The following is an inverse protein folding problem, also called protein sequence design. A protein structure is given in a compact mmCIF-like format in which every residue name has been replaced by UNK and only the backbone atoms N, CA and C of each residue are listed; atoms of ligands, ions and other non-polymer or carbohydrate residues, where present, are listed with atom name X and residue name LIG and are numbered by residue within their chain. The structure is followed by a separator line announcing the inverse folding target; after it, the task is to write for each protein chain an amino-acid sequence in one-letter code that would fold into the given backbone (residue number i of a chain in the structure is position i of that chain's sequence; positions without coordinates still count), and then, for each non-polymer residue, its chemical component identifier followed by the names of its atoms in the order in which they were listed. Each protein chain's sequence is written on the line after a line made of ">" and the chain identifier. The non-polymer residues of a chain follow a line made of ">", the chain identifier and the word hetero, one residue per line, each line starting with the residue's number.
data_IF_356336466058
#
_entry.id   IF_356336466058
#
_cell.length_a   1.000
_cell.length_b   1.000
_cell.length_c   1.000
_cell.angle_alpha   90.00
_cell.angle_beta   90.00
_cell.angle_gamma   90.00
#
_symmetry.space_group_name_H-M   'P 1'
#
loop_
_entity.id
_entity.type
_entity.pdbx_description
1 polymer ?
#
# COMPACT_ATOMS: atom_id res chain seq x y z
N UNK A 1 32.38 -9.54 -60.69
CA UNK A 1 31.89 -10.09 -60.41
C UNK A 1 30.92 -8.95 -59.10
N UNK A 2 29.50 -9.33 -59.32
CA UNK A 2 28.80 -7.53 -58.83
C UNK A 2 27.37 -8.61 -58.74
N UNK A 3 27.13 -8.42 -57.23
CA UNK A 3 26.01 -9.32 -56.34
C UNK A 3 25.08 -8.01 -56.72
N UNK A 4 24.00 -8.09 -57.07
CA UNK A 4 22.74 -7.92 -57.27
C UNK A 4 21.72 -7.53 -55.62
N UNK A 5 21.56 -6.79 -54.78
CA UNK A 5 21.05 -6.52 -53.52
C UNK A 5 19.47 -6.09 -53.67
N UNK A 6 18.53 -7.27 -53.78
CA UNK A 6 16.98 -7.65 -53.93
C UNK A 6 16.77 -5.88 -52.30
N UNK A 7 15.94 -5.52 -53.37
CA UNK A 7 14.82 -4.42 -51.72
C UNK A 7 13.98 -5.33 -51.20
N UNK A 8 13.76 -6.03 -49.75
CA UNK A 8 12.82 -6.59 -49.42
C UNK A 8 11.83 -5.18 -48.35
N UNK A 9 10.67 -4.93 -48.85
CA UNK A 9 9.28 -3.95 -48.15
C UNK A 9 9.12 -4.33 -47.11
N UNK A 10 9.09 -5.01 -46.07
CA UNK A 10 7.75 -5.55 -45.30
C UNK A 10 8.48 -4.88 -43.91
N UNK A 11 8.94 -3.69 -43.48
CA UNK A 11 9.46 -3.44 -42.63
C UNK A 11 8.80 -2.09 -42.05
N UNK A 12 7.23 -1.38 -42.71
CA UNK A 12 6.40 -0.53 -42.83
C UNK A 12 5.48 -0.46 -41.31
N UNK A 13 5.30 -1.80 -40.79
CA UNK A 13 3.67 -2.67 -40.57
C UNK A 13 3.77 -2.14 -38.68
N UNK A 14 5.37 -2.54 -38.35
CA UNK A 14 5.42 -2.46 -37.18
C UNK A 14 5.87 -0.54 -35.81
N UNK A 15 5.22 -0.12 -37.11
CA UNK A 15 5.69 1.34 -36.03
C UNK A 15 4.84 2.16 -35.74
N UNK A 16 3.64 1.32 -35.77
CA UNK A 16 2.36 2.44 -35.28
C UNK A 16 1.32 1.69 -34.12
N UNK A 17 2.12 0.75 -33.19
CA UNK A 17 1.19 0.22 -32.36
C UNK A 17 1.46 -0.33 -31.00
N UNK A 18 2.85 0.73 -30.34
CA UNK A 18 3.77 0.44 -29.08
C UNK A 18 2.87 1.75 -28.40
N UNK A 19 1.92 2.19 -28.62
CA UNK A 19 0.98 2.71 -27.68
C UNK A 19 0.63 2.40 -26.19
N UNK A 20 2.32 2.54 -24.79
CA UNK A 20 2.56 1.44 -23.75
C UNK A 20 1.17 2.45 -23.16
N UNK A 21 0.25 1.82 -22.51
CA UNK A 21 -0.38 2.35 -21.85
C UNK A 21 -0.06 1.82 -20.18
N UNK A 22 0.36 3.22 -19.90
CA UNK A 22 0.92 2.55 -18.35
C UNK A 22 0.06 3.18 -17.93
N UNK A 23 -0.50 1.99 -17.00
CA UNK A 23 -1.48 1.99 -15.83
C UNK A 23 -1.12 2.55 -14.41
N UNK A 24 -1.06 3.79 -14.36
CA UNK A 24 -0.92 4.72 -13.15
C UNK A 24 -2.02 3.95 -12.11
N UNK A 25 -1.09 3.13 -11.45
CA UNK A 25 -1.65 2.37 -10.03
C UNK A 25 -1.55 3.31 -8.98
N UNK A 26 -2.13 4.36 -8.77
CA UNK A 26 -2.44 4.86 -7.92
C UNK A 26 -3.26 4.47 -6.90
N UNK A 27 -1.99 3.80 -5.79
CA UNK A 27 -2.91 3.19 -4.76
C UNK A 27 -3.38 4.78 -3.53
N UNK A 28 -4.29 4.34 -3.25
CA UNK A 28 -4.86 5.32 -2.24
C UNK A 28 -4.08 5.33 -1.11
N UNK A 29 -3.74 6.35 -0.42
CA UNK A 29 -2.88 6.61 0.78
C UNK A 29 -4.02 6.65 1.66
N UNK A 30 -4.48 5.87 2.73
CA UNK A 30 -5.89 5.56 3.68
C UNK A 30 -5.35 6.32 4.94
N UNK A 31 -6.01 7.70 4.72
CA UNK A 31 -5.68 8.16 6.46
C UNK A 31 -7.23 8.58 7.45
N UNK A 32 -6.76 7.84 8.39
CA UNK A 32 -7.90 7.89 9.50
C UNK A 32 -7.98 8.58 10.23
N UNK A 33 -8.90 9.77 10.42
CA UNK A 33 -8.97 10.38 11.54
C UNK A 33 -9.43 9.94 13.15
N UNK A 34 -8.40 9.37 14.07
CA UNK A 34 -9.37 8.68 15.03
C UNK A 34 -9.81 9.57 16.30
N UNK A 35 -9.34 10.52 16.76
CA UNK A 35 -10.19 11.37 17.26
C UNK A 35 -10.17 12.83 17.64
N UNK A 36 -10.96 14.03 16.94
CA UNK A 36 -10.62 15.29 16.71
C UNK A 36 -11.45 15.96 17.88
N UNK A 37 -11.17 16.97 18.90
CA UNK A 37 -11.50 18.06 19.56
C UNK A 37 -11.85 19.55 18.50
N UNK A 38 -12.77 20.22 18.48
CA UNK A 38 -12.61 21.33 18.08
C UNK A 38 -11.90 22.05 18.68
N UNK A 39 -11.48 23.29 18.24
CA UNK A 39 -10.37 23.90 19.30
C UNK A 39 -9.20 23.79 20.36
N UNK A 40 -9.42 22.24 21.00
CA UNK A 40 -9.00 22.10 21.76
C UNK A 40 -7.55 20.56 20.86
N UNK A 41 -7.74 20.55 20.38
CA UNK A 41 -6.47 19.52 18.87
C UNK A 41 -7.33 17.80 19.16
N UNK A 42 -6.32 17.00 18.57
CA UNK A 42 -6.88 15.54 19.06
C UNK A 42 -5.47 15.04 18.45
N UNK A 43 -6.16 13.23 17.88
CA UNK A 43 -5.63 12.57 17.49
C UNK A 43 -5.45 12.00 16.02
N UNK A 44 -4.72 11.90 15.02
CA UNK A 44 -4.77 11.78 13.73
C UNK A 44 -3.85 10.34 13.52
N UNK A 45 -4.82 9.01 12.82
CA UNK A 45 -3.93 8.21 12.81
C UNK A 45 -3.85 8.44 10.99
N UNK A 46 -1.98 7.37 10.87
CA UNK A 46 -1.97 7.51 9.41
C UNK A 46 -1.58 6.37 9.51
N UNK A 47 -2.55 5.25 8.44
CA UNK A 47 -1.84 4.18 8.52
C UNK A 47 -0.99 4.34 6.91
N UNK A 48 0.41 3.97 7.02
CA UNK A 48 1.13 3.86 6.03
C UNK A 48 0.78 3.20 4.62
N UNK A 49 0.25 3.95 3.54
CA UNK A 49 0.07 3.04 2.41
C UNK A 49 0.62 2.72 1.79
N UNK A 50 0.85 2.27 0.81
CA UNK A 50 1.92 1.57 -0.49
C UNK A 50 2.53 3.20 -1.08
N UNK A 51 1.91 4.05 -0.81
CA UNK A 51 2.32 5.52 -1.48
C UNK A 51 2.91 6.39 -0.14
N UNK A 52 3.97 6.55 0.11
CA UNK A 52 4.79 7.87 0.58
C UNK A 52 4.74 8.35 2.32
N UNK A 53 4.64 8.00 3.13
CA UNK A 53 4.72 8.80 4.48
C UNK A 53 4.38 10.30 4.45
N UNK A 54 5.22 11.03 2.97
CA UNK A 54 4.81 12.14 2.75
C UNK A 54 3.65 12.81 2.55
N UNK A 55 2.89 11.99 1.59
CA UNK A 55 1.32 12.17 1.49
C UNK A 55 0.71 11.91 2.50
N UNK A 56 1.03 11.08 3.05
CA UNK A 56 -0.26 10.84 4.37
C UNK A 56 0.41 12.29 5.43
N UNK A 57 1.61 12.31 5.30
CA UNK A 57 1.82 13.65 6.79
C UNK A 57 1.53 15.38 6.18
N UNK A 58 1.28 15.14 4.70
CA UNK A 58 0.75 16.52 4.35
C UNK A 58 -1.26 16.71 4.54
N UNK A 59 -1.54 15.97 4.28
CA UNK A 59 -2.83 16.12 4.57
C UNK A 59 -3.13 15.81 6.50
N UNK A 60 -2.18 15.17 7.21
CA UNK A 60 -2.75 14.93 8.26
C UNK A 60 -2.38 16.60 8.73
N UNK A 61 -1.60 17.94 8.20
CA UNK A 61 -1.05 18.76 8.51
C UNK A 61 -2.33 19.34 7.99
N UNK A 62 -3.18 19.60 7.34
CA UNK A 62 -4.16 19.62 6.48
C UNK A 62 -5.67 19.70 7.19
N UNK A 63 -5.49 18.54 7.99
CA UNK A 63 -6.64 18.01 9.12
C UNK A 63 -6.33 19.07 10.38
N UNK A 64 -5.15 19.34 10.76
CA UNK A 64 -4.70 19.81 12.32
C UNK A 64 -4.92 21.44 11.48
N UNK A 65 -4.62 21.88 10.32
CA UNK A 65 -4.94 22.88 10.39
C UNK A 65 -6.00 23.61 10.26
N UNK A 66 -6.99 22.45 9.83
CA UNK A 66 -8.25 22.98 9.07
C UNK A 66 -9.02 23.07 10.90
N UNK A 67 -8.59 22.31 11.76
CA UNK A 67 -9.03 22.03 13.02
C UNK A 67 -9.02 23.38 14.02
N UNK A 68 -7.87 22.99 14.15
CA UNK A 68 -7.25 24.78 14.75
C UNK A 68 -7.53 25.97 14.23
N UNK A 69 -7.47 26.26 12.82
CA UNK A 69 -7.51 27.38 12.24
C UNK A 69 -6.41 27.96 12.22
N UNK A 70 -4.93 27.38 12.11
CA UNK A 70 -4.21 27.30 11.21
C UNK A 70 -2.95 27.38 12.26
N UNK A 71 -2.69 27.68 13.80
CA UNK A 71 -2.02 27.40 14.70
C UNK A 71 -1.70 26.21 15.44
N UNK A 72 -0.98 25.34 15.67
CA UNK A 72 -0.92 24.14 15.86
C UNK A 72 0.57 23.69 16.34
N UNK A 73 0.54 22.73 17.70
CA UNK A 73 2.12 22.26 18.07
C UNK A 73 1.41 20.73 18.24
N UNK A 74 2.70 19.92 17.55
CA UNK A 74 2.45 18.24 17.90
C UNK A 74 3.20 17.77 19.20
N UNK A 75 2.58 17.28 19.89
CA UNK A 75 2.71 17.00 20.97
C UNK A 75 3.66 15.51 21.20
N UNK A 76 3.16 14.63 20.49
CA UNK A 76 3.54 13.40 20.24
C UNK A 76 3.57 12.74 18.68
N UNK A 77 4.48 11.82 18.45
CA UNK A 77 4.77 11.41 16.99
C UNK A 77 5.14 10.25 17.43
N UNK A 78 4.49 9.24 17.07
CA UNK A 78 5.31 8.04 17.31
C UNK A 78 4.06 6.21 16.15
N UNK A 79 4.51 5.44 16.38
CA UNK A 79 3.76 4.19 15.91
C UNK A 79 2.92 2.92 17.09
N UNK A 80 2.08 3.02 16.38
CA UNK A 80 1.33 2.34 17.47
C UNK A 80 0.66 0.71 16.88
N UNK A 81 0.99 -0.03 17.49
CA UNK A 81 0.73 -1.48 17.12
C UNK A 81 -1.30 -1.46 17.01
N UNK A 82 -1.52 -1.33 16.19
CA UNK A 82 -3.30 -1.35 15.91
C UNK A 82 -4.05 -2.65 16.40
N UNK A 83 -3.56 -3.84 15.53
CA UNK A 83 -3.53 -5.20 15.70
C UNK A 83 -3.02 -6.29 14.93
N UNK A 84 -2.92 -7.25 14.72
CA UNK A 84 -2.57 -8.63 14.26
C UNK A 84 -3.01 -9.04 13.13
N UNK A 85 -2.72 -9.59 11.80
CA UNK A 85 -3.21 -9.94 11.02
C UNK A 85 -2.67 -11.30 10.37
N UNK A 86 -3.29 -12.75 10.80
CA UNK A 86 -2.58 -13.96 10.62
C UNK A 86 -3.90 -14.49 9.72
N UNK A 87 -2.52 -15.04 8.82
CA UNK A 87 -3.37 -15.44 7.47
C UNK A 87 -2.59 -17.17 7.76
N UNK A 88 -3.65 -17.78 7.43
CA UNK A 88 -3.99 -19.35 7.74
C UNK A 88 -3.74 -20.30 6.26
N UNK A 89 -2.90 -20.68 6.07
CA UNK A 89 -2.76 -21.60 4.29
C UNK A 89 -2.89 -22.84 4.67
N UNK A 90 -4.14 -23.83 4.66
CA UNK A 90 -3.95 -25.42 4.62
C UNK A 90 -3.36 -25.59 3.05
N UNK A 91 -2.15 -26.95 3.30
CA UNK A 91 -2.12 -27.63 1.99
C UNK A 91 -2.36 -28.81 2.17
N UNK A 92 -3.40 -29.75 1.67
CA UNK A 92 -3.62 -30.70 1.64
C UNK A 92 -2.90 -31.88 0.58
N UNK A 93 -1.74 -32.21 0.94
CA UNK A 93 -1.21 -33.55 -0.41
C UNK A 93 -2.03 -34.86 -0.28
N UNK A 94 -2.63 -35.04 -0.72
CA UNK A 94 -2.98 -36.58 -1.28
C UNK A 94 -1.37 -36.88 -1.94
N UNK A 95 -0.80 -38.49 -0.94
CA UNK A 95 -0.15 -39.35 -1.99
C UNK A 95 -0.88 -40.86 -1.71
N UNK A 96 -1.01 -41.14 -3.43
CA UNK A 96 -1.10 -42.30 -3.26
C UNK A 96 0.36 -43.47 -3.70
N UNK A 97 -0.15 -44.20 -3.09
CA UNK A 97 0.72 -45.44 -3.20
C UNK A 97 -0.02 -46.73 -3.25
N UNK A 98 0.36 -47.53 -3.23
CA UNK A 98 -0.02 -48.86 -3.82
C UNK A 98 -0.52 -49.96 -2.86
N UNK A 99 -0.46 -49.31 -1.47
CA UNK A 99 -1.31 -49.75 0.03
C UNK A 99 -2.66 -48.98 0.64
N UNK A 100 -2.93 -48.12 -0.42
CA UNK A 100 -4.04 -46.84 -0.73
C UNK A 100 -3.58 -45.50 -0.85
N UNK A 101 -4.64 -44.53 -0.08
CA UNK A 101 -4.67 -43.07 -0.29
C UNK A 101 -4.09 -43.02 1.28
N UNK A 102 -2.87 -41.72 1.31
CA UNK A 102 -2.91 -41.52 2.52
C UNK A 102 -3.25 -39.97 2.02
N UNK A 103 -3.79 -38.86 2.72
CA UNK A 103 -3.47 -37.59 3.15
C UNK A 103 -2.75 -36.98 3.97
N UNK A 104 -2.23 -36.22 4.04
CA UNK A 104 -1.08 -35.42 4.89
C UNK A 104 -1.48 -33.65 4.93
N UNK A 105 -2.09 -33.37 6.00
CA UNK A 105 -2.47 -31.91 5.96
C UNK A 105 -1.35 -31.38 6.20
N UNK A 106 -0.88 -30.37 5.69
CA UNK A 106 0.29 -29.28 6.52
C UNK A 106 -0.51 -27.83 6.69
N UNK A 107 -0.76 -27.23 7.46
CA UNK A 107 -0.75 -25.99 7.94
C UNK A 107 0.49 -24.74 7.94
N UNK A 108 0.59 -24.05 7.35
CA UNK A 108 1.33 -22.60 7.84
C UNK A 108 0.54 -21.46 7.88
N UNK A 109 0.53 -20.34 9.46
CA UNK A 109 0.11 -19.34 9.71
C UNK A 109 1.29 -18.35 9.87
N UNK A 110 0.72 -17.41 8.85
CA UNK A 110 1.71 -15.92 8.65
C UNK A 110 1.37 -14.75 9.78
N UNK A 111 1.62 -14.86 10.66
CA UNK A 111 1.36 -13.86 11.48
C UNK A 111 1.98 -12.24 10.95
N UNK A 112 1.04 -11.17 10.94
CA UNK A 112 1.72 -9.86 10.53
C UNK A 112 1.47 -8.88 11.51
N UNK A 113 1.69 -8.02 12.15
CA UNK A 113 1.61 -6.89 13.18
C UNK A 113 0.84 -5.89 11.61
N UNK A 114 -0.12 -5.34 11.99
CA UNK A 114 -0.63 -3.58 12.10
C UNK A 114 -0.24 -3.21 12.45
N UNK A 115 0.40 -1.56 11.83
CA UNK A 115 1.16 -0.69 13.14
C UNK A 115 0.21 0.55 11.95
N UNK A 116 0.30 1.71 12.98
CA UNK A 116 -0.37 3.12 12.10
C UNK A 116 0.21 4.10 13.33
N UNK A 117 0.85 5.14 12.27
CA UNK A 117 1.51 6.43 13.30
C UNK A 117 0.82 7.12 13.46
N UNK A 118 0.42 7.63 14.58
CA UNK A 118 -0.26 8.31 15.64
C UNK A 118 0.69 9.55 15.91
N UNK A 119 -0.38 10.88 15.37
CA UNK A 119 0.19 12.33 15.74
C UNK A 119 -0.80 12.68 16.53
N UNK A 120 -0.43 13.04 17.97
CA UNK A 120 -0.81 13.94 19.04
C UNK A 120 -0.74 15.62 18.50
N UNK A 121 -1.85 16.11 18.79
CA UNK A 121 -1.62 17.61 18.51
C UNK A 121 -2.70 18.69 19.37
N UNK A 122 -2.35 19.65 19.85
CA UNK A 122 -2.93 20.87 20.64
C UNK A 122 -3.12 21.81 19.11
N UNK A 123 -3.99 22.43 19.94
CA UNK A 123 -4.38 24.01 18.85
C UNK A 123 -3.93 24.89 20.02
N UNK A 124 -3.07 25.82 19.12
CA UNK A 124 -2.48 27.02 19.66
C UNK A 124 -3.48 28.21 19.11
N UNK A 125 -3.11 29.19 20.31
CA UNK A 125 -4.02 30.30 20.28
C UNK A 125 -3.03 31.32 19.42
#
# INVERSE_FOLDING_TARGET
>A
MSIQFERNPSMKQYMAALLITVPFMASCATIRVVTTRPRNGGVIAIQAGLWGQDEARMKAESVMRSTCGGKFEITEEGEAVIGTTSTTRGNADQKYNNRGSSTQLSSSTDTTNKTEHRITYVCKK
#
